data_IF_075473601988
#
_entry.id   IF_075473601988
#
_cell.length_a   1.000
_cell.length_b   1.000
_cell.length_c   1.000
_cell.angle_alpha   90.00
_cell.angle_beta   90.00
_cell.angle_gamma   90.00
#
_symmetry.space_group_name_H-M   'P 1'
#
loop_
_entity.id
_entity.type
_entity.pdbx_description
1 polymer ?
#
# COMPACT_ATOMS: atom_id res chain seq x y z
N UNK A 1 -0.82 30.47 0.57
CA UNK A 1 -0.92 28.96 -0.02
C UNK A 1 -1.10 29.52 -1.55
N UNK A 2 -0.57 28.84 -2.04
CA UNK A 2 -0.27 29.06 -3.67
C UNK A 2 -1.35 28.44 -4.73
N UNK A 3 -1.52 27.34 -4.32
CA UNK A 3 -2.89 26.75 -4.66
C UNK A 3 -3.64 25.58 -3.59
N UNK A 4 -4.79 26.14 -3.15
CA UNK A 4 -5.45 25.61 -2.29
C UNK A 4 -6.17 24.26 -2.61
N UNK A 5 -6.05 23.92 -3.83
CA UNK A 5 -6.80 22.51 -4.50
C UNK A 5 -5.30 21.24 -4.76
N UNK A 6 -4.30 21.95 -4.36
CA UNK A 6 -3.10 21.46 -4.71
C UNK A 6 -3.03 19.85 -3.81
N UNK A 7 -3.04 18.67 -4.14
CA UNK A 7 -2.08 17.37 -3.94
C UNK A 7 -1.36 17.11 -3.38
N UNK A 8 -0.85 16.41 -2.03
CA UNK A 8 0.97 16.56 -2.34
C UNK A 8 0.69 15.09 -1.54
N UNK A 9 1.41 13.91 -2.12
CA UNK A 9 1.36 12.83 -1.93
C UNK A 9 2.92 12.11 -1.46
N UNK A 10 2.85 11.89 -0.20
CA UNK A 10 4.35 11.66 0.20
C UNK A 10 4.42 9.85 -0.19
N UNK A 11 5.51 9.34 -0.44
CA UNK A 11 5.53 7.85 -0.57
C UNK A 11 7.00 8.03 0.64
N UNK A 12 6.31 7.65 1.54
CA UNK A 12 7.07 7.01 3.01
C UNK A 12 6.48 5.66 3.69
N UNK A 13 7.73 4.49 3.42
CA UNK A 13 7.53 3.34 3.86
C UNK A 13 7.77 3.28 5.28
N UNK A 14 8.18 4.37 6.09
CA UNK A 14 8.45 4.67 7.87
C UNK A 14 7.31 4.24 8.28
N UNK A 15 6.19 5.28 7.94
CA UNK A 15 5.18 5.62 8.95
C UNK A 15 4.70 6.41 9.62
N UNK A 16 6.19 7.80 9.15
CA UNK A 16 6.35 8.34 10.20
C UNK A 16 4.82 9.35 10.74
N UNK A 17 4.29 9.49 12.14
CA UNK A 17 3.40 9.49 12.41
C UNK A 17 3.27 11.61 12.21
N UNK A 18 2.00 12.10 11.50
CA UNK A 18 1.71 13.10 11.74
C UNK A 18 2.13 13.63 10.07
N UNK A 19 2.48 13.03 9.47
CA UNK A 19 2.93 13.18 7.99
C UNK A 19 1.76 13.51 7.66
N UNK A 20 0.62 12.87 7.41
CA UNK A 20 -0.74 13.45 6.87
C UNK A 20 -1.49 14.70 7.66
N UNK A 21 -1.08 15.56 8.66
CA UNK A 21 -1.81 15.87 9.46
C UNK A 21 -1.25 17.66 9.35
N UNK A 22 -2.06 18.59 9.43
CA UNK A 22 -2.17 19.67 9.02
C UNK A 22 -1.07 20.76 9.60
N UNK A 23 -0.31 21.48 9.39
CA UNK A 23 0.53 22.42 9.54
C UNK A 23 0.23 22.68 11.37
N UNK A 24 -0.95 23.16 11.13
CA UNK A 24 -1.03 24.37 12.26
C UNK A 24 -1.31 22.93 13.41
N UNK A 25 -1.85 21.69 13.08
CA UNK A 25 -1.66 20.29 14.42
C UNK A 25 -0.69 20.36 14.73
N UNK A 26 0.50 20.85 14.10
CA UNK A 26 2.02 20.15 14.39
C UNK A 26 2.44 18.79 13.19
N UNK A 27 1.86 18.10 12.39
CA UNK A 27 2.02 17.93 10.97
C UNK A 27 2.51 18.58 9.93
N UNK A 28 3.21 17.05 9.29
CA UNK A 28 4.04 18.09 8.12
C UNK A 28 3.28 18.64 7.01
N UNK A 29 1.79 18.27 7.00
CA UNK A 29 1.27 18.88 5.94
C UNK A 29 1.07 18.04 4.44
N UNK A 30 1.36 16.98 4.18
CA UNK A 30 0.50 15.98 2.93
C UNK A 30 -0.67 15.74 3.27
N UNK A 31 -1.20 15.88 2.06
CA UNK A 31 -2.73 15.47 1.97
C UNK A 31 -2.99 13.68 2.15
N UNK A 32 -1.71 13.07 2.05
CA UNK A 32 -1.79 11.29 1.58
C UNK A 32 -0.48 10.73 1.60
N UNK A 33 -1.03 9.64 2.06
CA UNK A 33 0.56 8.93 2.19
C UNK A 33 -0.06 7.60 1.77
N UNK A 34 1.31 6.46 0.85
CA UNK A 34 0.93 5.28 0.57
C UNK A 34 1.51 4.06 1.53
N UNK A 35 -0.09 3.17 0.88
CA UNK A 35 0.12 2.22 1.94
C UNK A 35 1.03 1.23 1.10
N UNK A 36 2.63 1.46 1.75
CA UNK A 36 3.39 0.12 0.43
C UNK A 36 3.68 -0.62 1.03
N UNK A 37 2.95 -0.93 2.29
CA UNK A 37 3.07 -2.42 3.06
C UNK A 37 1.84 -3.82 2.20
N UNK A 38 0.64 -2.89 1.55
CA UNK A 38 -0.65 -3.62 0.91
C UNK A 38 -0.01 -4.64 -0.19
N UNK A 39 1.03 -4.50 -1.09
CA UNK A 39 1.72 -4.66 -2.15
C UNK A 39 2.66 -6.30 -1.76
N UNK A 40 3.33 -5.50 -0.64
CA UNK A 40 4.26 -7.04 -0.03
C UNK A 40 3.69 -8.11 0.82
N UNK A 41 1.76 -7.72 1.35
CA UNK A 41 0.81 -8.41 1.93
C UNK A 41 0.80 -9.60 0.44
N UNK A 42 0.07 -9.06 -0.59
CA UNK A 42 -0.32 -9.55 -1.41
C UNK A 42 0.25 -10.54 -2.08
N UNK A 43 1.79 -10.02 -2.16
CA UNK A 43 2.90 -10.76 -2.98
C UNK A 43 2.99 -12.27 -1.80
N UNK A 44 3.46 -11.58 -0.85
CA UNK A 44 3.35 -13.33 0.05
C UNK A 44 1.99 -14.38 0.08
N UNK A 45 0.99 -13.61 -0.20
CA UNK A 45 -0.15 -14.90 -0.35
C UNK A 45 0.08 -15.42 -1.99
N UNK A 46 0.18 -14.70 -2.50
CA UNK A 46 0.69 -14.89 -4.14
C UNK A 46 1.53 -15.80 -4.50
N UNK A 47 2.58 -15.81 -3.64
CA UNK A 47 3.86 -16.23 -4.06
C UNK A 47 4.33 -17.75 -3.00
N UNK A 48 3.16 -17.27 -2.11
CA UNK A 48 3.29 -18.73 -0.72
C UNK A 48 2.93 -19.48 -1.37
N UNK A 49 3.43 -21.13 -1.15
CA UNK A 49 3.00 -22.14 -1.69
C UNK A 49 1.10 -22.80 -0.56
N UNK A 50 1.15 -21.58 -0.39
CA UNK A 50 -0.18 -21.32 0.46
C UNK A 50 -1.33 -21.64 0.00
N UNK A 51 -2.03 -23.05 0.34
CA UNK A 51 -3.79 -22.95 -0.46
C UNK A 51 -4.41 -21.81 -0.29
N UNK A 52 -5.20 -21.30 -0.56
CA UNK A 52 -5.99 -20.32 -0.71
C UNK A 52 -6.87 -20.37 0.64
N UNK A 53 -7.18 -21.80 0.81
CA UNK A 53 -8.32 -22.00 1.80
C UNK A 53 -7.44 -21.67 3.09
N UNK A 54 -6.55 -21.78 3.50
CA UNK A 54 -5.35 -21.26 4.35
C UNK A 54 -5.21 -19.56 4.57
N UNK A 55 -5.93 -19.07 3.68
CA UNK A 55 -5.50 -17.78 3.55
C UNK A 55 -6.26 -16.81 5.01
N UNK A 56 -5.26 -16.72 5.86
CA UNK A 56 -5.55 -15.88 6.94
C UNK A 56 -6.58 -14.72 6.63
N UNK A 57 -7.52 -14.38 6.75
CA UNK A 57 -8.61 -13.14 6.54
C UNK A 57 -8.23 -12.24 7.71
N UNK A 58 -8.25 -12.67 8.95
CA UNK A 58 -8.05 -12.05 10.01
C UNK A 58 -7.22 -10.95 9.34
N UNK A 59 -5.49 -11.42 9.08
CA UNK A 59 -4.41 -10.69 8.87
C UNK A 59 -4.89 -9.79 7.75
N UNK A 60 -5.36 -10.08 6.76
CA UNK A 60 -5.65 -9.29 5.46
C UNK A 60 -6.62 -8.61 5.65
N UNK A 61 -7.58 -8.68 6.43
CA UNK A 61 -8.24 -7.38 6.81
C UNK A 61 -7.46 -6.70 7.81
N UNK A 62 -6.81 -6.78 8.98
CA UNK A 62 -5.71 -6.12 9.74
C UNK A 62 -4.91 -5.41 9.14
N UNK A 63 -4.54 -5.87 7.91
CA UNK A 63 -3.24 -5.22 7.13
C UNK A 63 -4.10 -3.88 5.89
N UNK A 64 -4.99 -4.52 5.73
CA UNK A 64 -5.51 -3.43 4.93
C UNK A 64 -6.50 -2.60 5.07
N UNK A 65 -6.55 -2.48 6.83
CA UNK A 65 -7.27 -1.31 7.68
C UNK A 65 -6.65 -0.79 9.07
N UNK A 66 -4.77 -1.47 9.25
CA UNK A 66 -4.42 -1.11 10.07
C UNK A 66 -3.65 0.41 9.46
N UNK A 67 -4.16 1.51 9.82
CA UNK A 67 -3.78 2.72 9.06
C UNK A 67 -4.32 3.72 10.59
N UNK A 68 -3.89 4.72 10.57
CA UNK A 68 -3.30 5.82 11.70
C UNK A 68 -5.18 6.45 11.55
N UNK A 69 -5.73 6.65 12.01
CA UNK A 69 -7.25 7.43 12.12
C UNK A 69 -6.73 9.36 11.73
N UNK A 70 -7.40 9.94 11.01
CA UNK A 70 -7.35 10.78 10.44
C UNK A 70 -6.37 11.27 9.42
N UNK A 71 -5.27 10.31 9.09
CA UNK A 71 -4.61 10.54 8.04
C UNK A 71 -4.84 9.59 6.95
N UNK A 72 -5.10 10.08 5.81
CA UNK A 72 -5.28 9.50 4.49
C UNK A 72 -4.44 8.97 3.70
N UNK A 73 -4.36 7.77 3.46
CA UNK A 73 -3.74 6.70 2.61
C UNK A 73 -4.53 6.54 1.22
N UNK A 74 -3.47 5.71 0.67
CA UNK A 74 -3.75 5.22 -1.23
C UNK A 74 -3.53 3.83 -0.75
N UNK A 75 -4.39 3.30 -0.78
CA UNK A 75 -4.11 1.37 -1.04
C UNK A 75 -4.05 1.38 -2.26
N UNK A 76 -3.28 0.41 -2.44
CA UNK A 76 -2.73 -0.02 -3.81
C UNK A 76 -2.57 -1.73 -3.65
N UNK A 77 -3.22 -2.62 -4.48
CA UNK A 77 -2.64 -3.88 -4.60
C UNK A 77 -1.25 -4.13 -5.51
N UNK A 78 -0.42 -3.55 -6.52
CA UNK A 78 0.60 -3.77 -7.06
C UNK A 78 1.59 -1.99 -7.30
N UNK A 79 2.78 -2.12 -7.54
CA UNK A 79 3.08 -0.57 -7.69
C UNK A 79 4.33 -1.46 -9.08
N UNK A 80 4.96 -0.17 -9.19
CA UNK A 80 6.20 -0.11 -10.00
C UNK A 80 7.20 -0.48 -9.91
N UNK A 81 7.04 -1.09 -8.10
CA UNK A 81 8.53 -1.34 -7.27
C UNK A 81 8.80 -2.84 -7.57
N UNK A 82 7.55 -3.69 -7.39
CA UNK A 82 7.52 -4.57 -7.84
C UNK A 82 8.62 -5.27 -9.12
N UNK A 83 7.87 -4.63 -10.32
CA UNK A 83 9.00 -4.73 -11.46
C UNK A 83 10.34 -4.05 -11.52
N UNK A 84 10.83 -3.33 -10.42
CA UNK A 84 12.02 -2.98 -9.73
C UNK A 84 12.63 -3.87 -9.47
N UNK A 85 12.25 -4.74 -8.59
CA UNK A 85 12.59 -6.03 -7.88
C UNK A 85 12.59 -7.37 -8.24
N UNK A 86 12.02 -6.95 -9.64
CA UNK A 86 12.76 -8.54 -10.34
C UNK A 86 11.21 -9.50 -10.28
N UNK A 87 10.08 -9.17 -9.54
CA UNK A 87 8.80 -9.85 -9.37
C UNK A 87 7.94 -9.60 -10.61
N UNK A 88 7.09 -10.57 -10.68
CA UNK A 88 5.69 -11.00 -11.16
C UNK A 88 5.08 -9.87 -10.82
N UNK A 89 4.40 -9.78 -11.85
CA UNK A 89 2.96 -8.96 -11.73
C UNK A 89 1.87 -10.18 -10.81
N UNK A 90 1.01 -9.37 -10.36
CA UNK A 90 -0.44 -10.43 -9.56
C UNK A 90 -1.15 -11.05 -10.73
N UNK A 91 -0.91 -10.69 -12.15
CA UNK A 91 -1.39 -11.62 -13.01
C UNK A 91 -0.90 -12.57 -13.10
N UNK A 92 1.03 -12.38 -13.44
CA UNK A 92 1.43 -13.31 -13.69
C UNK A 92 2.02 -14.65 -12.60
N UNK A 93 1.88 -13.84 -11.17
CA UNK A 93 1.34 -14.98 -10.30
C UNK A 93 -0.10 -15.49 -10.63
N UNK A 94 -1.13 -15.23 -10.87
CA UNK A 94 -1.92 -16.25 -10.56
C UNK A 94 -2.48 -16.76 -12.10
N UNK A 95 -2.08 -16.52 -13.26
CA UNK A 95 -2.43 -17.20 -14.67
C UNK A 95 -0.84 -18.03 -15.16
N UNK A 96 -0.03 -17.75 -14.99
CA UNK A 96 0.97 -17.99 -15.00
C UNK A 96 1.26 -17.67 -16.68
N UNK A 97 1.42 -19.24 -17.70
CA UNK A 97 1.41 -19.02 -18.80
C UNK A 97 0.16 -19.46 -19.56
N UNK A 98 -1.00 -19.56 -18.85
CA UNK A 98 -1.81 -19.36 -19.39
C UNK A 98 -2.64 -18.05 -20.04
N UNK A 99 -1.90 -16.67 -19.31
CA UNK A 99 -2.34 -15.35 -19.94
C UNK A 99 -2.00 -15.18 -21.28
N UNK A 100 -1.29 -16.41 -22.17
CA UNK A 100 -0.45 -16.24 -23.41
C UNK A 100 -1.44 -17.15 -24.23
#
# INVERSE_FOLDING_TARGET
ELNPHALIIAEDVSGMPTLCRPIKDGGIGFDYRLSMFTPDMWLKYLNSHLPDEEWNIGHITHSLTNRRFKEKVIGYSESHDQAIVGDKTQSMHLFDQEIY
#
